data_IF_569812508165
#
_entry.id   IF_569812508165
#
_cell.length_a   1.000
_cell.length_b   1.000
_cell.length_c   1.000
_cell.angle_alpha   90.00
_cell.angle_beta   90.00
_cell.angle_gamma   90.00
#
_symmetry.space_group_name_H-M   'P 1'
#
loop_
_entity.id
_entity.type
_entity.pdbx_description
1 polymer ?
#
# COMPACT_ATOMS: atom_id res chain seq x y z
N UNK A 1 6.18 1.33 -23.42
CA UNK A 1 6.54 0.32 -22.35
C UNK A 1 5.67 0.06 -21.18
N UNK A 2 5.19 -1.10 -21.14
CA UNK A 2 4.86 -1.44 -19.42
C UNK A 2 4.88 -0.88 -18.59
N UNK A 3 4.74 -0.52 -17.68
CA UNK A 3 4.99 -0.18 -16.03
C UNK A 3 5.54 -1.65 -15.32
N UNK A 4 6.22 -1.93 -14.88
CA UNK A 4 6.22 -3.62 -13.85
C UNK A 4 5.67 -3.06 -12.30
N UNK A 5 5.18 -4.01 -12.22
CA UNK A 5 4.24 -4.48 -10.89
C UNK A 5 5.60 -3.61 -9.75
N UNK A 6 4.96 -3.61 -8.06
CA UNK A 6 5.74 -3.40 -6.98
C UNK A 6 6.63 -5.11 -6.79
N UNK A 7 5.71 -6.31 -7.37
CA UNK A 7 6.32 -7.38 -7.18
C UNK A 7 7.76 -7.22 -8.15
N UNK A 8 7.22 -6.92 -9.60
CA UNK A 8 8.90 -7.06 -10.17
C UNK A 8 9.96 -6.17 -9.74
N UNK A 9 9.39 -5.17 -8.91
CA UNK A 9 10.63 -4.63 -8.46
C UNK A 9 11.68 -5.00 -7.51
N UNK A 10 10.27 -5.95 -6.59
CA UNK A 10 10.67 -6.53 -5.61
C UNK A 10 11.76 -7.55 -5.89
N UNK A 11 11.40 -8.03 -6.89
CA UNK A 11 12.88 -9.22 -7.09
C UNK A 11 14.57 -8.63 -7.15
N UNK A 12 14.49 -7.06 -7.38
CA UNK A 12 15.84 -6.74 -7.33
C UNK A 12 16.13 -5.94 -5.78
N UNK A 13 15.02 -5.48 -4.64
CA UNK A 13 15.49 -4.91 -3.48
C UNK A 13 15.85 -6.00 -3.07
N UNK A 14 16.29 -5.83 -1.73
CA UNK A 14 17.54 -6.42 -0.85
C UNK A 14 18.72 -7.27 -1.31
N UNK A 15 19.12 -7.00 -2.58
CA UNK A 15 20.49 -7.90 -3.35
C UNK A 15 21.41 -7.27 -3.39
N UNK A 16 22.79 -7.28 -2.56
CA UNK A 16 24.11 -6.48 -2.65
C UNK A 16 24.22 -5.97 -3.68
N UNK A 17 24.04 -7.15 -4.50
CA UNK A 17 24.45 -6.91 -6.20
C UNK A 17 23.54 -7.43 -7.39
N UNK A 18 22.95 -6.93 -8.44
CA UNK A 18 21.83 -6.96 -9.34
C UNK A 18 22.73 -6.84 -10.40
N UNK A 19 21.81 -8.63 -11.14
CA UNK A 19 23.21 -8.97 -12.19
C UNK A 19 22.55 -8.17 -13.48
N UNK A 20 23.74 -8.17 -14.52
CA UNK A 20 23.14 -8.24 -16.01
C UNK A 20 21.82 -8.51 -16.40
N UNK A 21 21.34 -9.79 -16.38
CA UNK A 21 20.28 -10.67 -16.84
C UNK A 21 19.34 -9.98 -15.82
N UNK A 22 18.83 -9.66 -14.51
CA UNK A 22 17.98 -9.26 -13.65
C UNK A 22 18.00 -7.46 -14.06
N UNK A 23 18.59 -7.18 -14.28
CA UNK A 23 18.79 -5.77 -15.00
C UNK A 23 18.02 -5.59 -15.67
N UNK A 24 18.49 -6.23 -17.02
CA UNK A 24 17.53 -6.06 -18.01
C UNK A 24 16.19 -6.89 -18.11
N UNK A 25 16.29 -7.65 -17.54
CA UNK A 25 14.79 -8.27 -17.33
C UNK A 25 13.59 -7.76 -16.05
N UNK A 26 13.98 -6.61 -15.61
CA UNK A 26 13.28 -5.91 -14.41
C UNK A 26 14.45 -4.82 -14.68
N UNK A 27 14.31 -4.04 -15.16
CA UNK A 27 14.75 -2.08 -15.47
C UNK A 27 13.61 -1.53 -14.17
N UNK A 28 14.40 -0.70 -13.89
CA UNK A 28 14.24 0.39 -13.02
C UNK A 28 13.98 1.77 -13.20
N UNK A 29 13.51 2.90 -12.67
CA UNK A 29 13.31 3.96 -12.98
C UNK A 29 13.01 4.84 -11.88
N UNK A 30 13.76 5.82 -11.48
CA UNK A 30 13.43 6.87 -10.34
C UNK A 30 12.53 7.73 -10.60
N UNK A 31 11.38 7.99 -10.28
CA UNK A 31 10.61 9.13 -9.96
C UNK A 31 10.76 9.86 -8.97
N UNK A 32 11.38 11.33 -8.92
CA UNK A 32 11.94 11.90 -8.46
C UNK A 32 10.79 12.79 -7.67
N UNK A 33 10.35 13.20 -6.02
CA UNK A 33 9.04 14.04 -5.72
C UNK A 33 10.23 14.48 -4.52
N UNK A 34 10.79 14.56 -3.98
CA UNK A 34 11.42 15.80 -3.06
C UNK A 34 13.02 15.50 -3.33
N UNK A 35 13.90 17.06 -2.84
CA UNK A 35 15.18 17.26 -2.28
C UNK A 35 15.64 17.38 -1.26
N UNK A 36 16.26 16.65 -0.22
CA UNK A 36 16.34 16.42 1.09
C UNK A 36 17.95 17.60 1.22
N UNK A 37 18.93 17.55 0.27
CA UNK A 37 20.12 17.97 -0.34
C UNK A 37 20.44 17.65 -1.47
N UNK A 38 21.10 18.70 -1.93
CA UNK A 38 21.71 18.36 -3.49
C UNK A 38 23.30 19.71 -3.46
N UNK A 39 24.44 18.52 -3.60
CA UNK A 39 25.86 19.23 -3.88
C UNK A 39 26.44 19.58 -2.26
N UNK A 40 25.78 18.75 -0.96
CA UNK A 40 26.01 19.25 0.05
C UNK A 40 24.96 20.27 0.86
N UNK A 41 24.48 20.61 0.05
CA UNK A 41 23.10 22.22 0.79
C UNK A 41 22.05 21.20 1.30
N UNK A 42 21.97 21.30 2.68
CA UNK A 42 20.97 20.83 3.46
C UNK A 42 19.59 21.86 3.20
N UNK A 43 18.82 21.08 2.31
CA UNK A 43 17.17 21.94 1.51
C UNK A 43 16.07 21.41 2.58
N UNK A 44 16.17 20.50 3.54
CA UNK A 44 15.42 20.23 4.61
C UNK A 44 14.20 21.33 5.05
N UNK A 45 15.13 22.53 5.71
CA UNK A 45 14.57 23.60 6.88
C UNK A 45 13.91 24.49 5.42
N UNK A 46 13.82 24.09 4.30
CA UNK A 46 13.58 25.10 3.44
C UNK A 46 11.83 24.79 3.02
N UNK A 47 10.73 25.60 3.07
CA UNK A 47 9.15 25.02 2.67
C UNK A 47 9.43 24.10 1.48
N UNK A 48 8.56 23.04 1.68
CA UNK A 48 8.08 22.20 -0.18
C UNK A 48 8.19 23.01 -1.39
N UNK A 49 7.43 23.71 -1.01
CA UNK A 49 7.65 24.65 -2.65
C UNK A 49 8.86 25.38 -3.42
N UNK A 50 10.02 25.51 -2.01
CA UNK A 50 11.24 25.96 -2.50
C UNK A 50 12.43 24.49 -2.68
N UNK A 51 12.09 23.40 -2.22
CA UNK A 51 12.82 21.97 -2.68
C UNK A 51 12.60 21.65 -3.71
N UNK A 52 10.84 22.22 -3.74
CA UNK A 52 10.37 21.20 -5.12
C UNK A 52 11.49 22.49 -6.21
N UNK A 53 11.39 23.07 -6.54
CA UNK A 53 11.89 24.42 -7.56
C UNK A 53 13.49 23.69 -7.89
N UNK A 54 14.25 23.62 -6.26
CA UNK A 54 15.66 23.02 -6.71
C UNK A 54 16.19 21.69 -7.22
N UNK A 55 14.75 20.89 -6.76
CA UNK A 55 14.53 19.12 -7.46
C UNK A 55 14.48 19.48 -9.07
N UNK A 56 13.57 20.28 -9.27
CA UNK A 56 13.23 20.43 -10.70
C UNK A 56 14.13 21.09 -11.52
N UNK A 57 15.45 22.12 -10.89
CA UNK A 57 16.10 22.28 -11.79
C UNK A 57 17.74 21.17 -11.49
N UNK A 58 17.49 20.59 -10.54
CA UNK A 58 18.69 19.09 -10.67
C UNK A 58 18.23 18.25 -11.08
N UNK A 59 16.93 17.89 -11.45
CA UNK A 59 16.31 16.74 -12.25
C UNK A 59 16.43 16.66 -13.88
N UNK A 60 16.67 18.14 -14.26
CA UNK A 60 17.22 18.25 -15.59
C UNK A 60 18.56 18.31 -15.70
N UNK A 61 19.31 17.97 -14.72
CA UNK A 61 20.82 17.44 -15.47
C UNK A 61 21.23 16.27 -14.66
N UNK A 62 20.03 15.10 -15.01
CA UNK A 62 20.00 14.00 -14.72
C UNK A 62 19.83 13.10 -16.25
N UNK A 63 19.73 12.09 -16.26
CA UNK A 63 19.76 10.98 -17.67
C UNK A 63 18.35 10.91 -17.94
N UNK A 64 17.30 11.77 -18.26
CA UNK A 64 15.98 11.55 -18.60
C UNK A 64 15.26 10.46 -19.10
N UNK A 65 16.66 9.18 -19.33
CA UNK A 65 16.05 8.07 -19.41
C UNK A 65 15.67 7.28 -18.58
N UNK A 66 16.43 7.46 -17.13
CA UNK A 66 16.78 6.88 -16.17
C UNK A 66 15.70 7.73 -15.09
N UNK A 67 15.55 9.14 -14.82
CA UNK A 67 15.21 9.64 -14.29
C UNK A 67 13.83 10.73 -14.40
N UNK A 68 12.74 10.72 -13.59
CA UNK A 68 11.96 12.07 -14.26
C UNK A 68 11.52 12.56 -12.82
N UNK A 69 10.39 13.68 -13.00
CA UNK A 69 9.99 13.96 -11.58
C UNK A 69 8.52 13.81 -11.70
N UNK A 70 7.98 13.32 -10.44
CA UNK A 70 6.87 13.34 -10.14
C UNK A 70 5.85 14.72 -10.58
N UNK A 71 4.88 14.35 -11.32
CA UNK A 71 4.05 16.16 -11.71
C UNK A 71 3.54 16.22 -10.50
N UNK A 72 3.35 17.83 -10.19
CA UNK A 72 2.05 18.00 -9.76
C UNK A 72 0.88 17.68 -10.61
N UNK A 73 0.05 17.66 -9.28
CA UNK A 73 -1.76 17.66 -9.56
C UNK A 73 -2.00 18.92 -9.31
N UNK A 74 -2.55 19.48 -11.01
CA UNK A 74 -3.45 20.88 -10.46
C UNK A 74 -4.97 20.69 -9.99
N UNK A 75 -5.34 21.28 -9.70
CA UNK A 75 -6.64 20.66 -8.96
C UNK A 75 -7.44 22.49 -8.59
N UNK A 76 -8.66 22.49 -8.85
CA UNK A 76 -9.18 24.02 -8.26
C UNK A 76 -10.22 23.91 -7.16
N UNK A 77 -10.60 22.28 -7.20
CA UNK A 77 -11.57 22.25 -6.03
C UNK A 77 -11.05 20.17 -5.48
N UNK A 78 -12.06 20.17 -4.55
CA UNK A 78 -11.93 18.49 -3.99
C UNK A 78 -12.23 17.83 -4.89
N UNK A 79 -13.08 18.19 -5.27
CA UNK A 79 -14.34 17.01 -6.28
C UNK A 79 -13.43 16.51 -7.38
N UNK A 80 -12.78 18.05 -8.12
CA UNK A 80 -11.50 17.52 -9.46
C UNK A 80 -10.40 16.34 -8.83
N UNK A 81 -9.89 16.97 -7.74
CA UNK A 81 -9.37 16.09 -6.72
C UNK A 81 -9.29 14.59 -6.45
N UNK A 82 -10.47 14.53 -6.05
CA UNK A 82 -11.29 13.35 -5.49
C UNK A 82 -10.66 12.43 -7.35
N UNK A 83 -11.87 12.98 -8.44
CA UNK A 83 -11.52 12.57 -9.45
C UNK A 83 -10.47 12.15 -10.12
N UNK A 84 -9.22 12.89 -9.67
CA UNK A 84 -7.97 12.41 -9.86
C UNK A 84 -7.67 10.93 -9.54
N UNK A 85 -7.59 11.06 -7.52
CA UNK A 85 -7.51 10.23 -7.14
C UNK A 85 -8.23 8.44 -7.81
N UNK A 86 -9.56 8.92 -8.29
CA UNK A 86 -10.17 7.62 -8.30
C UNK A 86 -9.76 7.19 -9.92
N UNK A 87 -9.02 8.04 -10.55
CA UNK A 87 -8.81 7.76 -12.13
C UNK A 87 -7.78 8.11 -12.46
N UNK A 88 -6.53 7.52 -11.51
CA UNK A 88 -4.95 8.46 -11.97
C UNK A 88 -5.01 7.99 -13.39
N UNK A 89 -3.77 8.13 -14.01
CA UNK A 89 -3.50 8.71 -15.69
C UNK A 89 -2.63 6.90 -15.67
N UNK A 90 -1.95 6.24 -14.72
CA UNK A 90 -1.48 5.12 -14.83
C UNK A 90 -2.13 4.21 -13.76
N UNK A 91 -2.37 2.66 -13.90
CA UNK A 91 -3.10 1.71 -13.19
C UNK A 91 -2.76 1.48 -11.92
N UNK A 92 -0.87 1.51 -11.89
CA UNK A 92 -0.35 1.10 -10.70
C UNK A 92 -0.40 2.47 -9.72
N UNK A 93 -1.07 3.54 -10.08
CA UNK A 93 -0.80 4.76 -8.98
C UNK A 93 -1.90 4.20 -7.84
N UNK A 94 -1.53 4.36 -6.69
CA UNK A 94 -2.86 4.00 -6.00
C UNK A 94 -3.46 5.26 -5.35
N UNK A 95 -3.21 6.36 -5.45
CA UNK A 95 -3.84 7.74 -5.32
C UNK A 95 -2.98 8.84 -5.72
N UNK A 96 -3.00 9.99 -4.28
CA UNK A 96 -2.50 11.22 -4.46
C UNK A 96 -1.95 11.57 -3.19
N UNK A 97 -0.73 12.27 -3.52
CA UNK A 97 0.58 12.49 -2.06
C UNK A 97 -0.70 14.20 -1.94
N UNK A 98 -0.72 14.55 -0.99
CA UNK A 98 -0.23 15.76 -0.81
C UNK A 98 0.24 16.23 0.38
N UNK A 99 0.97 17.27 -0.34
CA UNK A 99 1.64 17.89 0.82
C UNK A 99 1.43 19.14 1.47
N UNK A 100 1.80 19.68 2.22
CA UNK A 100 1.73 20.93 2.57
C UNK A 100 2.63 21.89 1.91
N UNK A 101 2.44 23.17 1.35
CA UNK A 101 3.07 23.85 0.78
C UNK A 101 4.11 24.65 1.14
N UNK A 102 3.92 25.04 2.23
CA UNK A 102 4.90 25.98 3.22
C UNK A 102 5.76 25.18 3.94
N UNK A 103 5.38 23.95 4.28
CA UNK A 103 6.19 23.02 5.53
C UNK A 103 7.49 22.54 5.06
N UNK A 104 8.03 22.33 5.77
CA UNK A 104 10.03 21.94 6.03
C UNK A 104 8.94 20.20 5.89
N UNK A 105 11.01 19.40 5.61
CA UNK A 105 11.14 18.46 5.42
C UNK A 105 11.33 17.79 7.07
N UNK A 106 10.22 17.10 7.53
CA UNK A 106 10.33 16.18 8.98
C UNK A 106 10.54 15.65 9.10
N UNK A 107 11.54 14.71 9.81
CA UNK A 107 12.01 13.07 9.61
C UNK A 107 11.14 12.41 10.29
N UNK A 108 11.23 11.29 10.59
CA UNK A 108 10.45 10.51 11.01
C UNK A 108 8.83 10.42 10.54
N UNK A 109 7.75 10.17 11.10
CA UNK A 109 6.14 10.27 10.95
C UNK A 109 5.76 11.27 11.80
N UNK A 110 5.90 12.23 11.33
CA UNK A 110 5.06 13.74 12.01
C UNK A 110 3.91 13.61 11.21
N UNK A 111 2.77 14.41 12.21
CA UNK A 111 1.22 14.66 11.60
C UNK A 111 0.95 15.66 10.63
N UNK A 112 0.93 15.55 9.84
CA UNK A 112 -0.27 16.80 8.99
C UNK A 112 0.81 17.61 7.91
N UNK A 113 2.20 17.55 7.92
CA UNK A 113 2.67 17.92 6.63
C UNK A 113 1.96 17.08 5.28
N UNK A 114 2.53 15.42 5.06
CA UNK A 114 2.37 15.42 4.27
C UNK A 114 1.11 14.04 4.67
N UNK A 115 0.35 13.92 3.23
CA UNK A 115 -0.40 12.88 3.49
C UNK A 115 -1.22 12.01 2.26
N UNK A 116 -0.64 10.54 2.33
CA UNK A 116 -1.09 9.50 1.08
C UNK A 116 -2.90 9.38 1.58
N UNK A 117 -3.50 9.58 -0.04
CA UNK A 117 -4.97 9.80 -0.19
C UNK A 117 -4.79 8.42 -1.47
N UNK A 118 -4.94 7.63 -0.64
CA UNK A 118 -5.25 6.55 -1.44
C UNK A 118 -6.29 6.14 -2.69
N UNK A 119 -6.96 5.96 -3.52
CA UNK A 119 -7.57 5.13 -3.87
C UNK A 119 -8.63 4.35 -2.83
N UNK A 120 -9.77 4.04 -3.26
CA UNK A 120 -10.65 3.07 -2.04
C UNK A 120 -10.15 1.52 -2.59
N UNK A 121 -9.89 0.77 -1.11
CA UNK A 121 -9.33 -0.77 -1.70
C UNK A 121 -10.79 -1.32 -1.87
N UNK A 122 -10.21 -2.05 -2.95
CA UNK A 122 -10.90 -3.16 -3.75
C UNK A 122 -11.70 -4.09 -2.19
N UNK A 123 -13.06 -3.96 -2.23
CA UNK A 123 -13.42 -4.79 -0.84
C UNK A 123 -13.77 -6.13 -1.44
N UNK A 124 -13.52 -7.51 -0.70
CA UNK A 124 -13.98 -9.02 -1.16
C UNK A 124 -14.75 -9.40 0.17
N UNK A 125 -15.48 -10.28 -0.32
CA UNK A 125 -16.32 -11.25 0.46
C UNK A 125 -15.42 -12.56 0.50
N UNK A 126 -14.76 -12.88 1.82
CA UNK A 126 -14.33 -13.86 1.98
C UNK A 126 -14.41 -14.92 3.05
N UNK A 127 -13.97 -16.31 3.00
CA UNK A 127 -14.71 -17.03 4.07
C UNK A 127 -12.82 -17.43 5.01
N UNK A 128 -13.36 -16.94 6.33
CA UNK A 128 -12.19 -17.51 7.31
C UNK A 128 -12.24 -18.46 7.38
N UNK A 129 -10.70 -19.06 6.97
CA UNK A 129 -10.31 -20.23 6.91
C UNK A 129 -9.46 -20.47 8.51
N UNK A 130 -8.82 -19.86 8.32
CA UNK A 130 -7.99 -19.89 9.83
C UNK A 130 -8.13 -19.18 10.51
N UNK A 131 -7.37 -19.17 11.93
CA UNK A 131 -7.88 -18.37 13.23
C UNK A 131 -6.38 -18.84 14.10
N UNK A 132 -5.46 -18.13 14.32
CA UNK A 132 -4.70 -17.81 15.37
C UNK A 132 -4.18 -17.33 16.15
N UNK A 133 -3.88 -17.22 17.50
CA UNK A 133 -3.44 -16.30 18.96
C UNK A 133 -2.42 -15.68 17.98
N UNK A 134 -2.84 -14.58 18.73
CA UNK A 134 -1.98 -12.96 18.46
C UNK A 134 -1.02 -13.16 19.37
N UNK A 135 -0.03 -12.14 19.25
CA UNK A 135 1.14 -12.39 19.50
C UNK A 135 1.63 -11.15 20.95
N UNK A 136 2.21 -11.13 21.76
CA UNK A 136 2.07 -10.13 22.63
C UNK A 136 1.04 -9.42 23.24
N UNK A 137 0.39 -7.82 23.00
CA UNK A 137 -1.12 -7.55 24.31
C UNK A 137 -2.07 -8.77 23.58
N UNK A 138 -2.50 -8.86 22.37
CA UNK A 138 -3.40 -9.81 21.93
C UNK A 138 -3.29 -11.42 22.36
N UNK A 139 -1.92 -11.77 23.23
CA UNK A 139 -1.87 -13.17 22.65
C UNK A 139 -3.16 -14.16 23.60
N UNK A 140 -4.13 -13.63 24.29
CA UNK A 140 -5.14 -14.31 24.81
C UNK A 140 -6.25 -14.39 23.63
N UNK A 141 -5.92 -13.48 22.45
CA UNK A 141 -6.94 -13.82 21.74
C UNK A 141 -6.71 -14.76 20.13
N UNK A 142 -7.46 -14.96 19.36
CA UNK A 142 -6.92 -15.58 18.29
C UNK A 142 -7.14 -14.28 17.33
N UNK A 143 -6.42 -13.99 16.97
CA UNK A 143 -6.08 -12.11 16.26
C UNK A 143 -5.14 -12.25 14.77
N UNK A 144 -4.84 -12.98 14.50
CA UNK A 144 -4.65 -13.63 13.19
C UNK A 144 -4.97 -14.66 12.23
N UNK A 145 -6.33 -13.84 11.11
CA UNK A 145 -7.10 -14.90 10.56
C UNK A 145 -6.61 -14.71 9.07
N UNK A 146 -6.49 -16.02 8.65
CA UNK A 146 -6.61 -16.30 6.93
C UNK A 146 -7.87 -16.14 6.69
N UNK A 147 -7.95 -15.60 5.48
CA UNK A 147 -9.43 -15.93 4.64
C UNK A 147 -8.95 -16.78 3.46
N UNK A 148 -9.90 -16.87 2.54
CA UNK A 148 -10.07 -17.50 1.35
C UNK A 148 -11.04 -16.90 0.52
N UNK A 149 -11.17 -17.52 -0.93
CA UNK A 149 -12.26 -17.19 -1.89
C UNK A 149 -12.44 -18.81 -2.66
N UNK A 150 -13.50 -18.75 -3.27
CA UNK A 150 -13.44 -20.20 -3.70
C UNK A 150 -13.11 -19.69 -5.47
N UNK A 151 -12.07 -20.44 -5.82
CA UNK A 151 -11.76 -20.93 -7.18
C UNK A 151 -12.04 -21.94 -7.63
N UNK A 152 -12.36 -21.80 -9.13
CA UNK A 152 -11.92 -23.24 -10.30
C UNK A 152 -13.52 -23.22 -11.21
N UNK A 153 -13.54 -24.45 -11.55
CA UNK A 153 -14.92 -24.39 -12.63
C UNK A 153 -16.26 -24.59 -11.76
N UNK A 154 -17.43 -24.03 -11.57
CA UNK A 154 -18.35 -24.53 -11.08
C UNK A 154 -18.79 -26.31 -10.68
N UNK A 155 -18.70 -26.70 -9.44
CA UNK A 155 -19.63 -27.66 -9.40
C UNK A 155 -17.63 -28.60 -8.72
N UNK A 156 -16.59 -27.78 -9.04
CA UNK A 156 -15.41 -28.45 -8.69
C UNK A 156 -14.62 -27.27 -8.29
N UNK A 157 -15.24 -26.14 -7.27
CA UNK A 157 -14.79 -24.73 -6.76
C UNK A 157 -13.87 -25.50 -5.19
N UNK A 158 -12.37 -25.36 -4.93
CA UNK A 158 -11.77 -24.92 -3.88
C UNK A 158 -11.64 -23.79 -3.38
N UNK A 159 -11.30 -23.99 -1.97
CA UNK A 159 -11.26 -22.60 -1.06
C UNK A 159 -9.66 -22.19 -1.07
N UNK A 160 -9.14 -21.51 -1.78
CA UNK A 160 -8.02 -21.04 -1.70
C UNK A 160 -7.53 -19.87 -1.01
N UNK A 161 -6.25 -19.62 0.29
CA UNK A 161 -6.18 -18.76 0.86
C UNK A 161 -5.54 -17.62 0.02
N UNK A 162 -6.12 -16.25 0.45
CA UNK A 162 -6.00 -15.25 -0.63
C UNK A 162 -5.05 -14.04 0.31
N UNK A 163 -5.62 -14.13 1.78
CA UNK A 163 -4.47 -13.49 2.53
C UNK A 163 -4.99 -13.54 3.89
N UNK A 164 -4.28 -12.49 4.95
CA UNK A 164 -4.04 -12.38 6.18
C UNK A 164 -4.64 -10.73 6.89
N UNK A 165 -5.59 -11.20 7.76
CA UNK A 165 -5.37 -9.58 8.42
C UNK A 165 -5.13 -10.21 10.28
N UNK A 166 -4.82 -8.71 10.72
CA UNK A 166 -4.36 -9.21 12.07
C UNK A 166 -4.70 -7.61 12.68
N UNK A 167 -5.37 -6.50 12.04
CA UNK A 167 -6.13 -5.56 12.27
C UNK A 167 -7.13 -5.41 11.42
N UNK A 168 -7.58 -4.03 11.82
CA UNK A 168 -8.85 -3.57 10.89
C UNK A 168 -9.96 -3.73 12.33
N UNK A 169 -10.12 -4.36 12.86
CA UNK A 169 -11.27 -4.23 13.86
C UNK A 169 -10.88 -3.98 15.51
N UNK A 170 -12.28 -3.15 15.71
CA UNK A 170 -12.50 -2.89 16.78
C UNK A 170 -12.26 -3.62 18.25
N UNK A 171 -12.19 -3.51 19.66
CA UNK A 171 -11.67 -4.00 20.30
C UNK A 171 -13.29 -4.92 20.86
N UNK A 172 -14.18 -4.17 20.15
CA UNK A 172 -15.64 -5.26 20.36
C UNK A 172 -15.95 -6.28 18.95
N UNK A 173 -15.53 -6.00 17.82
CA UNK A 173 -15.62 -6.69 17.14
C UNK A 173 -14.60 -8.19 17.17
N UNK A 174 -13.50 -8.01 17.60
CA UNK A 174 -12.62 -8.76 18.23
C UNK A 174 -12.87 -10.04 19.57
N UNK A 175 -13.74 -9.65 20.21
CA UNK A 175 -14.75 -10.19 21.21
C UNK A 175 -15.37 -11.48 20.42
N UNK A 176 -15.84 -10.61 19.36
CA UNK A 176 -17.24 -11.36 18.61
C UNK A 176 -16.05 -12.41 17.70
N UNK A 177 -15.34 -12.06 16.82
CA UNK A 177 -14.93 -13.06 16.39
C UNK A 177 -14.15 -14.40 17.19
N UNK A 178 -13.30 -13.56 18.46
CA UNK A 178 -12.74 -14.77 18.91
C UNK A 178 -13.64 -15.67 19.98
N UNK A 179 -15.00 -15.02 20.00
CA UNK A 179 -15.95 -16.33 20.79
C UNK A 179 -16.29 -16.91 19.46
N UNK A 180 -16.52 -16.42 18.25
CA UNK A 180 -17.38 -16.97 17.28
C UNK A 180 -15.76 -18.45 17.13
N UNK A 181 -15.10 -18.11 16.77
CA UNK A 181 -13.71 -19.05 16.83
C UNK A 181 -13.77 -20.05 17.60
N UNK A 182 -14.08 -20.07 19.14
CA UNK A 182 -14.10 -21.20 19.88
C UNK A 182 -15.32 -21.70 20.08
N UNK A 183 -16.28 -21.04 19.54
CA UNK A 183 -17.61 -21.84 19.54
C UNK A 183 -17.48 -22.83 18.65
N UNK A 184 -17.53 -22.33 17.52
CA UNK A 184 -16.79 -22.85 15.97
C UNK A 184 -16.69 -24.20 15.78
N UNK A 185 -15.30 -24.98 16.80
CA UNK A 185 -14.26 -25.38 17.13
C UNK A 185 -13.89 -25.65 15.60
N UNK A 186 -12.90 -24.81 15.18
CA UNK A 186 -12.27 -24.80 14.06
C UNK A 186 -11.63 -25.71 13.94
N UNK A 187 -11.49 -26.95 12.98
CA UNK A 187 -10.88 -27.80 12.91
C UNK A 187 -10.76 -28.18 11.68
N UNK A 188 -8.77 -28.37 11.26
CA UNK A 188 -8.30 -27.92 9.83
C UNK A 188 -9.01 -29.32 9.01
N UNK A 189 -9.51 -28.06 7.71
CA UNK A 189 -10.27 -29.21 6.25
C UNK A 189 -11.52 -28.77 6.55
N UNK A 190 -12.29 -28.12 7.05
CA UNK A 190 -13.63 -27.83 6.98
C UNK A 190 -14.41 -26.61 6.21
N UNK A 191 -14.77 -26.27 4.99
CA UNK A 191 -15.16 -24.70 4.92
C UNK A 191 -16.22 -24.81 5.87
N UNK A 192 -16.21 -23.46 6.13
CA UNK A 192 -16.98 -22.66 7.21
C UNK A 192 -18.47 -22.04 6.05
N UNK A 193 -19.87 -22.32 6.76
CA UNK A 193 -20.92 -21.02 5.86
C UNK A 193 -20.35 -19.92 5.69
N UNK A 194 -20.76 -19.28 5.01
CA UNK A 194 -20.12 -18.04 4.64
C UNK A 194 -20.78 -17.26 5.85
N UNK A 195 -20.88 -16.19 6.43
CA UNK A 195 -21.22 -15.51 7.84
C UNK A 195 -21.75 -14.46 7.11
N UNK A 196 -23.10 -14.46 6.98
CA UNK A 196 -23.96 -13.24 6.43
C UNK A 196 -23.69 -12.03 7.44
N UNK A 197 -22.63 -11.77 7.82
CA UNK A 197 -22.68 -10.31 8.54
C UNK A 197 -21.70 -9.73 7.41
N UNK A 198 -21.95 -8.38 6.87
CA UNK A 198 -21.03 -7.90 5.96
C UNK A 198 -19.98 -6.84 7.52
N UNK A 199 -18.74 -7.47 7.36
CA UNK A 199 -17.97 -6.35 8.10
C UNK A 199 -17.37 -5.56 7.11
N UNK A 200 -17.69 -4.45 6.63
CA UNK A 200 -17.30 -3.68 5.78
C UNK A 200 -15.89 -3.18 6.79
N UNK A 201 -14.43 -2.89 6.12
CA UNK A 201 -13.73 -2.12 6.74
C UNK A 201 -12.79 -1.77 5.77
N UNK A 202 -12.38 -0.40 6.10
CA UNK A 202 -11.80 0.89 4.95
C UNK A 202 -10.28 0.64 5.36
#
# INVERSE_FOLDING_TARGET
EATGTFSDLQQRLNRKSVSPKIQQQYPAFMRCYDALQINGEDLRSLPFAERRKHLEAFVKTLDPSRFDLSPLVAFRDWETLERLRQAPPHPIIEGVMLKRWDSPYLAGRPKGPWFKWKRDPHTIDAVLMYAQRGHGKRSSFYSDYTFGVWSGPEGSEELVPVGKAYFGFTDEELREIDKYVRDTRFMPGRAVKAFERHFQHQ
#
